data_IF_305178008965
#
_entry.id   IF_305178008965
#
_cell.length_a   1.000
_cell.length_b   1.000
_cell.length_c   1.000
_cell.angle_alpha   90.00
_cell.angle_beta   90.00
_cell.angle_gamma   90.00
#
_symmetry.space_group_name_H-M   'P 1'
#
loop_
_entity.id
_entity.type
_entity.pdbx_description
1 polymer ?
#
# COMPACT_ATOMS: atom_id res chain seq x y z
N UNK A 1 53.28 -15.93 -76.81
CA UNK A 1 52.46 -14.87 -76.28
C UNK A 1 51.40 -15.18 -75.35
N UNK A 2 51.72 -15.23 -74.00
CA UNK A 2 50.42 -15.46 -73.79
C UNK A 2 49.67 -14.60 -72.57
N UNK A 3 48.43 -14.03 -72.60
CA UNK A 3 47.91 -13.01 -72.14
C UNK A 3 47.45 -13.86 -70.39
N UNK A 4 48.18 -13.17 -69.58
CA UNK A 4 46.86 -13.69 -68.02
C UNK A 4 46.46 -12.86 -67.98
N UNK A 5 45.10 -13.27 -67.60
CA UNK A 5 43.59 -12.40 -67.28
C UNK A 5 43.97 -12.50 -65.98
N UNK A 6 43.75 -11.49 -65.02
CA UNK A 6 43.63 -11.89 -63.57
C UNK A 6 42.26 -11.31 -63.13
N UNK A 7 41.41 -12.20 -62.61
CA UNK A 7 39.83 -11.58 -62.04
C UNK A 7 39.76 -11.53 -60.27
N UNK A 8 39.41 -10.00 -60.68
CA UNK A 8 39.85 -9.60 -59.00
C UNK A 8 38.56 -9.51 -58.57
N UNK A 9 38.12 -11.20 -57.85
CA UNK A 9 37.20 -11.02 -56.91
C UNK A 9 37.01 -9.99 -55.76
N UNK A 10 35.93 -9.01 -55.97
CA UNK A 10 35.44 -7.65 -55.14
C UNK A 10 34.22 -8.66 -53.86
N UNK A 11 34.64 -9.06 -52.56
CA UNK A 11 34.29 -9.42 -51.90
C UNK A 11 33.62 -8.21 -51.29
N UNK A 12 31.95 -8.13 -51.24
CA UNK A 12 31.20 -6.98 -50.37
C UNK A 12 30.95 -7.98 -49.26
N UNK A 13 31.36 -7.00 -48.31
CA UNK A 13 31.10 -7.19 -46.80
C UNK A 13 29.77 -6.92 -46.04
N UNK A 14 28.52 -7.38 -46.36
CA UNK A 14 27.77 -7.28 -45.97
C UNK A 14 27.30 -6.64 -44.47
N UNK A 15 27.59 -5.52 -44.06
CA UNK A 15 27.53 -5.28 -42.33
C UNK A 15 25.90 -5.32 -42.11
N UNK A 16 25.71 -6.39 -41.80
CA UNK A 16 23.96 -5.87 -40.90
C UNK A 16 24.02 -5.14 -39.51
N UNK A 17 23.49 -4.32 -40.00
CA UNK A 17 23.59 -3.25 -38.20
C UNK A 17 22.41 -3.76 -37.83
N UNK A 18 22.53 -4.60 -37.10
CA UNK A 18 21.82 -4.77 -35.92
C UNK A 18 21.08 -3.60 -35.11
N UNK A 19 19.69 -2.95 -35.69
CA UNK A 19 19.38 -1.95 -35.01
C UNK A 19 18.63 -2.65 -33.44
N UNK A 20 19.46 -2.43 -32.31
CA UNK A 20 18.96 -2.10 -31.05
C UNK A 20 17.41 -1.57 -30.99
N UNK A 21 16.36 -2.10 -30.84
CA UNK A 21 15.07 -1.38 -30.36
C UNK A 21 15.42 -1.17 -29.16
N UNK A 22 14.80 0.37 -28.75
CA UNK A 22 15.04 1.07 -27.78
C UNK A 22 14.48 0.39 -26.50
N UNK A 23 14.99 -0.38 -25.48
CA UNK A 23 14.49 -0.67 -24.48
C UNK A 23 13.25 -0.07 -23.70
N UNK A 24 12.30 -0.19 -24.03
CA UNK A 24 11.17 0.10 -22.72
C UNK A 24 11.72 0.41 -21.72
N UNK A 25 12.23 1.72 -21.39
CA UNK A 25 12.31 1.63 -19.79
C UNK A 25 10.27 0.99 -18.88
N UNK A 26 10.74 -0.05 -18.12
CA UNK A 26 9.36 -0.27 -18.11
C UNK A 26 8.88 0.52 -16.71
N UNK A 27 7.40 0.76 -16.75
CA UNK A 27 7.17 1.84 -15.96
C UNK A 27 6.99 1.84 -14.63
N UNK A 28 7.77 2.83 -14.00
CA UNK A 28 7.63 2.79 -12.66
C UNK A 28 7.16 3.72 -12.36
N UNK A 29 6.26 3.14 -10.78
CA UNK A 29 5.66 4.52 -9.94
C UNK A 29 6.18 5.87 -9.58
N UNK A 30 5.60 6.33 -10.27
CA UNK A 30 5.73 8.13 -9.79
C UNK A 30 5.92 8.48 -8.24
N UNK A 31 6.74 7.75 -7.51
CA UNK A 31 6.17 8.15 -5.99
C UNK A 31 5.96 9.87 -6.23
N UNK A 32 7.07 10.77 -6.26
CA UNK A 32 6.87 12.23 -6.10
C UNK A 32 5.52 12.60 -6.72
N UNK A 33 5.25 12.31 -7.41
CA UNK A 33 3.39 12.95 -8.55
C UNK A 33 2.24 12.37 -7.17
N UNK A 34 2.66 11.20 -6.68
CA UNK A 34 1.80 10.63 -5.88
C UNK A 34 1.77 11.42 -4.37
N UNK A 35 2.84 11.77 -4.11
CA UNK A 35 3.12 12.73 -2.74
C UNK A 35 2.39 13.95 -2.58
N UNK A 36 2.94 14.25 -4.10
CA UNK A 36 2.10 16.07 -4.61
C UNK A 36 0.69 15.51 -4.42
N UNK A 37 0.23 14.85 -5.07
CA UNK A 37 -1.52 14.62 -5.13
C UNK A 37 -2.12 14.08 -3.68
N UNK A 38 -1.35 13.47 -2.79
CA UNK A 38 -2.01 13.39 -1.93
C UNK A 38 -1.59 14.55 -0.70
N UNK A 39 -0.51 14.98 -1.01
CA UNK A 39 -0.49 17.06 -0.59
C UNK A 39 -1.46 18.12 -0.75
N UNK A 40 -1.86 17.74 -1.58
CA UNK A 40 -2.98 18.62 -2.25
C UNK A 40 -4.33 18.04 -1.77
N UNK A 41 -4.88 16.64 -1.06
CA UNK A 41 -6.20 16.80 -0.97
C UNK A 41 -6.50 15.77 0.48
N UNK A 42 -4.98 15.47 0.90
CA UNK A 42 -5.48 15.16 2.55
C UNK A 42 -4.80 15.99 3.19
N UNK A 43 -5.89 16.13 4.51
CA UNK A 43 -5.61 17.07 5.53
C UNK A 43 -6.37 16.09 7.21
N UNK A 44 -5.03 15.50 7.54
CA UNK A 44 -5.21 14.84 9.05
C UNK A 44 -6.28 13.84 8.73
N UNK A 45 -6.17 13.34 7.58
CA UNK A 45 -6.77 11.72 7.12
C UNK A 45 -7.69 12.17 6.79
N UNK A 46 -8.38 13.27 6.37
CA UNK A 46 -9.43 13.32 5.82
C UNK A 46 -9.11 13.28 4.67
N UNK A 47 -9.80 12.78 3.40
CA UNK A 47 -9.33 12.93 1.77
C UNK A 47 -10.59 13.39 1.11
N UNK A 48 -9.97 14.53 0.86
CA UNK A 48 -10.82 15.22 -0.85
C UNK A 48 -10.99 14.87 -2.25
N UNK A 49 -11.65 13.19 -2.56
CA UNK A 49 -11.75 12.53 -3.24
C UNK A 49 -11.64 13.37 -4.48
N UNK A 50 -12.60 14.59 -4.43
CA UNK A 50 -12.64 15.22 -5.73
C UNK A 50 -11.74 15.92 -6.19
N UNK A 51 -10.18 15.72 -5.52
CA UNK A 51 -8.83 16.52 -6.24
C UNK A 51 -8.79 15.91 -7.04
N UNK A 52 -8.50 14.35 -7.02
CA UNK A 52 -8.28 13.24 -7.81
C UNK A 52 -9.69 13.08 -9.15
N UNK A 53 -10.18 13.58 -9.18
CA UNK A 53 -11.49 13.52 -10.22
C UNK A 53 -11.62 14.04 -11.56
N UNK A 54 -10.89 13.26 -12.55
CA UNK A 54 -10.57 13.74 -13.70
C UNK A 54 -8.98 14.20 -14.17
N UNK A 55 -8.06 13.98 -12.81
CA UNK A 55 -6.78 14.52 -13.06
C UNK A 55 -6.28 13.76 -13.48
N UNK A 56 -5.56 13.71 -14.81
CA UNK A 56 -4.58 13.45 -15.59
C UNK A 56 -3.55 12.78 -14.88
N UNK A 57 -2.73 13.46 -13.77
CA UNK A 57 -1.59 12.84 -13.23
C UNK A 57 -2.17 11.88 -12.12
N UNK A 58 -3.49 11.95 -12.03
CA UNK A 58 -3.55 10.96 -10.51
C UNK A 58 -4.12 9.41 -11.88
N UNK A 59 -4.48 9.49 -13.08
CA UNK A 59 -4.93 8.76 -14.20
C UNK A 59 -3.54 7.80 -14.67
N UNK A 60 -2.44 8.75 -14.76
CA UNK A 60 -0.83 8.29 -15.21
C UNK A 60 -0.89 7.15 -14.24
N UNK A 61 -0.74 7.78 -12.79
CA UNK A 61 -0.49 6.77 -11.41
C UNK A 61 -1.20 5.73 -11.43
N UNK A 62 -2.07 5.58 -11.87
CA UNK A 62 -3.19 4.33 -12.37
C UNK A 62 -2.78 3.18 -13.24
N UNK A 63 -2.25 3.85 -14.18
CA UNK A 63 -1.78 2.95 -15.83
C UNK A 63 0.06 2.48 -15.23
N UNK A 64 0.52 3.62 -14.23
CA UNK A 64 1.66 2.89 -13.76
C UNK A 64 1.56 1.94 -13.07
N UNK A 65 0.88 1.59 -12.16
CA UNK A 65 0.57 0.50 -10.84
C UNK A 65 0.24 -0.45 -11.74
N UNK A 66 -0.56 -0.44 -12.74
CA UNK A 66 -0.76 -1.78 -14.09
C UNK A 66 0.15 -1.79 -14.82
N UNK A 67 1.29 -1.24 -15.33
CA UNK A 67 2.91 -1.34 -16.21
C UNK A 67 4.21 -1.67 -15.11
N UNK A 68 3.78 -1.93 -14.11
CA UNK A 68 4.99 -1.66 -12.95
C UNK A 68 5.48 -2.90 -12.67
N UNK A 69 6.53 -3.28 -13.33
CA UNK A 69 7.44 -5.05 -13.11
C UNK A 69 7.86 -5.09 -11.91
N UNK A 70 7.52 -5.78 -10.93
CA UNK A 70 7.79 -6.33 -9.49
C UNK A 70 8.53 -7.64 -9.59
N UNK A 71 8.90 -8.50 -10.46
CA UNK A 71 9.67 -9.54 -10.68
C UNK A 71 10.96 -9.50 -10.52
N UNK A 72 12.15 -8.33 -10.56
CA UNK A 72 13.26 -8.05 -10.16
C UNK A 72 13.44 -7.26 -8.30
N UNK A 73 12.18 -6.95 -8.26
CA UNK A 73 12.30 -6.16 -6.55
C UNK A 73 12.34 -7.01 -5.49
N UNK A 74 13.30 -6.60 -4.54
CA UNK A 74 13.46 -6.92 -3.56
C UNK A 74 12.32 -6.73 -2.44
N UNK A 75 12.09 -7.29 -1.39
CA UNK A 75 10.79 -7.33 -0.17
C UNK A 75 10.77 -5.76 -0.09
N UNK A 76 11.61 -5.05 0.55
CA UNK A 76 11.36 -3.92 0.86
C UNK A 76 10.84 -2.59 -0.52
N UNK A 77 11.38 -3.43 -1.39
CA UNK A 77 11.08 -2.47 -2.77
C UNK A 77 9.22 -2.36 -2.93
N UNK A 78 8.66 -3.84 -3.22
CA UNK A 78 7.60 -4.67 -3.17
C UNK A 78 6.79 -4.08 -2.01
N UNK A 79 7.18 -3.64 -0.84
CA UNK A 79 5.92 -3.04 0.13
C UNK A 79 6.11 -1.77 0.06
N UNK A 80 6.86 -0.63 -0.89
CA UNK A 80 6.53 0.48 -0.91
C UNK A 80 5.51 0.41 -2.63
N UNK A 81 5.71 -0.50 -3.68
CA UNK A 81 5.50 -0.14 -4.67
C UNK A 81 3.35 -0.86 -4.25
N UNK A 82 3.60 -1.93 -3.39
CA UNK A 82 2.42 -2.28 -3.00
C UNK A 82 1.32 -1.54 -2.28
N UNK A 83 2.23 -1.26 -0.77
CA UNK A 83 1.20 -0.12 -0.06
C UNK A 83 0.72 0.97 -1.24
N UNK A 84 1.75 1.79 -1.78
CA UNK A 84 1.25 2.95 -2.98
C UNK A 84 0.45 2.77 -3.83
N UNK A 85 0.12 1.05 -4.68
CA UNK A 85 -0.65 0.63 -5.46
C UNK A 85 -1.82 0.71 -4.99
N UNK A 86 -2.01 -0.27 -3.57
CA UNK A 86 -3.41 -0.46 -3.17
C UNK A 86 -4.07 0.68 -2.70
N UNK A 87 -3.43 2.02 -1.91
CA UNK A 87 -3.93 3.51 -1.86
C UNK A 87 -4.35 4.20 -2.92
N UNK A 88 -3.71 3.98 -4.15
CA UNK A 88 -4.24 4.77 -5.26
C UNK A 88 -5.40 3.95 -5.50
N UNK A 89 -5.46 2.69 -5.58
CA UNK A 89 -6.41 1.93 -6.20
C UNK A 89 -7.53 1.99 -5.15
N UNK A 90 -7.37 2.23 -4.01
CA UNK A 90 -8.78 2.32 -2.83
C UNK A 90 -9.49 3.90 -3.22
N UNK A 91 -8.26 4.95 -3.30
CA UNK A 91 -9.02 6.08 -3.82
C UNK A 91 -10.06 6.27 -5.53
N UNK A 92 -9.01 5.47 -6.71
CA UNK A 92 -9.72 5.05 -7.33
C UNK A 92 -11.15 4.69 -7.42
N UNK A 93 -11.02 3.56 -6.54
CA UNK A 93 -12.64 2.64 -6.61
C UNK A 93 -13.62 3.82 -5.81
N UNK A 94 -13.15 4.68 -5.02
CA UNK A 94 -13.57 5.72 -4.73
C UNK A 94 -14.56 6.54 -5.73
N UNK A 95 -13.68 6.89 -6.88
CA UNK A 95 -13.92 8.25 -8.02
C UNK A 95 -14.95 7.14 -8.91
N UNK A 96 -14.67 5.73 -9.03
CA UNK A 96 -15.73 5.14 -9.46
C UNK A 96 -16.89 4.68 -9.48
N UNK A 97 -17.37 5.29 -7.87
CA UNK A 97 -18.39 5.13 -7.43
C UNK A 97 -18.94 3.57 -6.41
N UNK A 98 -17.27 3.53 -6.29
CA UNK A 98 -17.28 2.07 -4.93
C UNK A 98 -17.63 2.74 -3.43
N UNK A 99 -17.66 2.25 -2.98
CA UNK A 99 -18.24 2.76 -1.51
C UNK A 99 -18.02 1.44 -0.24
N UNK A 100 -17.19 1.53 0.41
CA UNK A 100 -16.94 0.63 2.27
C UNK A 100 -17.73 0.36 2.38
N UNK A 101 -19.07 1.62 2.37
CA UNK A 101 -20.49 1.61 3.32
C UNK A 101 -21.34 0.38 2.78
N UNK A 102 -22.10 -0.30 4.07
CA UNK A 102 -22.59 -1.21 3.76
C UNK A 102 -22.39 -2.93 3.77
N UNK A 103 -22.91 -3.70 3.51
CA UNK A 103 -22.47 -5.41 3.58
C UNK A 103 -22.41 -5.04 1.90
N UNK A 104 -23.01 -4.39 0.57
CA UNK A 104 -23.00 -5.02 -0.69
C UNK A 104 -22.28 -4.38 -1.09
N UNK A 105 -21.86 -3.02 -0.74
CA UNK A 105 -21.06 -2.02 -0.99
C UNK A 105 -19.59 -2.20 -0.65
N UNK A 106 -19.45 -3.08 0.65
CA UNK A 106 -18.08 -3.21 0.53
C UNK A 106 -17.86 -5.04 -0.18
N UNK A 107 -18.43 -5.52 -0.09
CA UNK A 107 -18.17 -6.46 -1.31
C UNK A 107 -17.99 -6.31 -2.64
N UNK A 108 -18.44 -5.21 -3.40
CA UNK A 108 -18.25 -4.90 -4.69
C UNK A 108 -16.83 -4.25 -4.01
N UNK A 109 -16.72 -3.21 -3.60
CA UNK A 109 -15.20 -2.47 -3.46
C UNK A 109 -13.81 -3.07 -3.06
N UNK A 110 -14.17 -4.12 -2.41
CA UNK A 110 -12.74 -4.41 -2.12
C UNK A 110 -12.91 -6.58 -2.42
N UNK A 111 -13.97 -6.71 -2.84
CA UNK A 111 -13.82 -7.78 -3.90
C UNK A 111 -13.97 -8.25 -4.71
N UNK A 112 -15.13 -7.56 -5.59
CA UNK A 112 -15.53 -7.67 -7.12
C UNK A 112 -14.88 -6.66 -8.03
N UNK A 113 -14.80 -5.56 -7.59
CA UNK A 113 -14.09 -4.75 -8.48
C UNK A 113 -12.90 -4.90 -8.66
N UNK A 114 -12.08 -4.97 -9.62
CA UNK A 114 -10.89 -5.69 -10.37
C UNK A 114 -9.99 -4.34 -10.91
N UNK A 115 -8.26 -4.76 -10.38
CA UNK A 115 -7.81 -3.35 -11.03
C UNK A 115 -6.59 -4.25 -11.54
N UNK A 116 -5.98 -3.39 -12.65
CA UNK A 116 -4.59 -3.96 -13.23
C UNK A 116 -3.47 -3.91 -11.56
N UNK A 117 -2.71 -4.63 -11.87
CA UNK A 117 -1.43 -4.10 -10.88
C UNK A 117 -0.19 -5.07 -11.37
N UNK A 118 0.76 -4.41 -11.42
CA UNK A 118 1.83 -5.44 -12.03
C UNK A 118 1.51 -6.19 -13.31
N UNK A 119 0.88 -6.55 -14.01
CA UNK A 119 0.04 -6.93 -15.35
C UNK A 119 -0.62 -8.02 -14.88
N UNK A 120 -1.55 -7.97 -13.51
CA UNK A 120 -2.30 -8.66 -12.79
C UNK A 120 -3.76 -8.12 -12.81
N UNK A 121 -4.73 -9.06 -13.35
CA UNK A 121 -6.28 -8.05 -12.61
C UNK A 121 -6.44 -8.93 -11.52
N UNK A 122 -6.56 -7.65 -10.06
CA UNK A 122 -7.06 -8.20 -8.83
C UNK A 122 -7.83 -7.18 -8.81
N UNK A 123 -8.58 -7.82 -6.84
CA UNK A 123 -9.21 -7.20 -6.42
C UNK A 123 -8.17 -6.22 -5.47
N UNK A 124 -8.75 -5.66 -4.60
CA UNK A 124 -8.31 -4.75 -3.23
C UNK A 124 -8.10 -6.25 -2.26
N UNK A 125 -9.00 -6.52 -2.33
CA UNK A 125 -8.81 -7.80 -1.07
C UNK A 125 -7.78 -8.71 -1.22
N UNK A 126 -7.62 -9.23 -2.83
CA UNK A 126 -6.47 -10.04 -3.56
C UNK A 126 -4.98 -9.07 -3.24
N UNK A 127 -5.00 -8.14 -4.00
CA UNK A 127 -4.09 -7.31 -3.69
C UNK A 127 -3.27 -7.67 -2.07
N UNK A 128 -4.11 -7.17 -1.31
CA UNK A 128 -3.69 -7.16 0.29
C UNK A 128 -3.52 -8.34 0.78
N UNK A 129 -4.71 -9.59 0.50
CA UNK A 129 -3.88 -10.89 1.08
C UNK A 129 -3.06 -11.97 0.08
N UNK A 130 -3.01 -11.49 -0.80
CA UNK A 130 -2.09 -12.58 -1.68
C UNK A 130 -0.95 -11.69 -2.12
N UNK A 131 -0.75 -10.45 -2.13
CA UNK A 131 0.46 -9.75 -2.49
C UNK A 131 1.57 -9.17 -1.24
N UNK A 132 0.65 -8.58 -0.45
CA UNK A 132 0.98 -7.61 0.58
C UNK A 132 1.08 -8.26 2.18
N UNK A 133 0.05 -8.65 2.60
CA UNK A 133 0.74 -10.10 3.76
C UNK A 133 1.74 -10.94 3.68
N UNK A 134 1.87 -11.64 2.11
CA UNK A 134 2.78 -12.52 2.23
C UNK A 134 4.51 -11.56 2.17
N UNK A 135 4.46 -10.66 2.39
CA UNK A 135 5.72 -10.14 2.95
C UNK A 135 6.13 -9.71 4.62
N UNK A 136 4.67 -10.34 4.89
CA UNK A 136 5.34 -10.50 6.74
C UNK A 136 5.79 -9.10 7.40
N UNK A 137 4.72 -7.79 7.04
CA UNK A 137 4.86 -7.06 7.67
C UNK A 137 3.78 -6.56 8.02
N UNK A 138 3.65 -6.38 9.69
CA UNK A 138 2.51 -6.45 10.12
C UNK A 138 1.78 -5.01 10.18
N UNK A 139 2.47 -4.07 10.19
CA UNK A 139 2.63 -2.64 9.70
C UNK A 139 1.91 -1.56 8.76
N UNK A 140 1.81 -2.52 7.84
CA UNK A 140 1.01 -2.55 6.59
C UNK A 140 -0.50 -2.63 7.35
N UNK A 141 -1.15 -2.95 7.95
CA UNK A 141 -2.16 -2.29 8.35
C UNK A 141 -2.79 -1.28 8.92
N UNK A 142 -1.77 -0.21 8.76
CA UNK A 142 -1.46 0.77 9.45
C UNK A 142 -1.44 1.86 8.08
N UNK A 143 -1.24 1.51 7.64
CA UNK A 143 -0.54 1.93 5.95
C UNK A 143 -1.15 1.87 4.77
N UNK A 144 -2.21 0.84 4.42
CA UNK A 144 -2.98 0.73 3.62
C UNK A 144 -4.33 1.13 4.30
N UNK A 145 -4.99 1.88 3.30
CA UNK A 145 -6.47 2.75 3.51
C UNK A 145 -7.01 2.32 2.91
N UNK A 146 -8.53 1.73 3.64
CA UNK A 146 -9.62 1.01 3.38
C UNK A 146 -10.89 2.28 2.83
N UNK A 147 -10.15 3.74 2.90
CA UNK A 147 -11.48 4.79 2.44
C UNK A 147 -12.20 4.95 3.56
N UNK A 148 -12.68 4.19 4.75
CA UNK A 148 -13.47 4.21 5.89
C UNK A 148 -12.89 5.00 7.15
N UNK A 149 -14.30 5.79 7.84
CA UNK A 149 -13.30 6.72 9.00
C UNK A 149 -12.83 5.89 9.93
N UNK A 150 -12.88 4.34 10.03
CA UNK A 150 -12.29 3.67 10.97
C UNK A 150 -10.72 3.36 10.52
N UNK A 151 -10.23 3.83 9.32
CA UNK A 151 -9.54 2.79 9.07
C UNK A 151 -8.04 3.67 9.57
N UNK A 152 -6.74 3.07 9.62
CA UNK A 152 -5.87 3.97 9.72
C UNK A 152 -5.94 5.51 8.59
N UNK A 153 -5.26 6.62 8.94
CA UNK A 153 -5.22 7.93 8.24
C UNK A 153 -4.28 7.40 7.08
N UNK A 154 -5.08 7.73 5.66
CA UNK A 154 -4.28 8.26 4.54
C UNK A 154 -3.51 9.42 5.24
N UNK A 155 -1.78 8.77 4.77
CA UNK A 155 -1.08 10.06 4.72
C UNK A 155 -0.52 10.83 3.90
N UNK A 156 -0.15 12.48 4.33
CA UNK A 156 0.07 13.24 3.12
C UNK A 156 1.34 13.22 2.74
N UNK A 157 1.99 12.48 2.54
CA UNK A 157 3.12 11.61 1.69
C UNK A 157 2.97 10.13 0.78
N UNK A 158 3.58 10.09 -0.15
CA UNK A 158 4.07 8.80 -0.39
C UNK A 158 4.89 8.09 0.49
N UNK A 159 4.74 6.59 0.40
CA UNK A 159 5.96 5.49 0.94
C UNK A 159 6.87 5.59 0.21
N UNK A 160 8.19 5.89 0.61
CA UNK A 160 9.18 5.56 -0.23
C UNK A 160 10.60 4.39 0.46
N UNK A 161 11.38 4.31 -0.61
CA UNK A 161 12.18 3.20 -0.02
C UNK A 161 13.02 3.80 1.00
N UNK A 162 13.91 4.85 1.24
CA UNK A 162 14.39 5.72 1.67
C UNK A 162 13.72 5.78 3.36
N UNK A 163 12.74 5.99 3.59
CA UNK A 163 12.08 6.07 5.10
C UNK A 163 10.97 4.72 5.10
N UNK A 164 11.12 4.14 4.60
CA UNK A 164 9.65 3.35 4.73
C UNK A 164 9.68 2.54 5.98
N UNK A 165 10.79 2.10 6.92
CA UNK A 165 10.60 1.64 8.25
C UNK A 165 10.09 2.69 9.04
N UNK A 166 10.79 4.40 9.22
CA UNK A 166 10.23 5.24 9.63
C UNK A 166 8.80 5.87 9.65
N UNK A 167 8.57 5.48 8.36
CA UNK A 167 7.10 5.71 7.95
C UNK A 167 5.88 4.68 8.64
N UNK A 168 6.54 3.35 8.27
CA UNK A 168 5.92 1.92 8.99
C UNK A 168 5.75 2.31 10.35
N UNK A 169 6.43 2.72 10.94
CA UNK A 169 6.80 2.78 12.52
C UNK A 169 5.82 4.30 13.45
N UNK A 170 6.04 5.06 12.33
CA UNK A 170 5.05 6.27 12.92
C UNK A 170 3.43 6.23 12.27
N UNK A 171 2.88 5.28 11.45
CA UNK A 171 1.82 4.87 11.10
C UNK A 171 0.97 3.73 12.29
N UNK A 172 1.98 3.26 12.57
CA UNK A 172 1.97 2.01 13.86
C UNK A 172 1.52 2.83 14.95
N UNK A 173 2.52 3.90 15.26
CA UNK A 173 2.18 4.69 16.64
C UNK A 173 0.80 5.49 16.44
N UNK A 174 1.38 6.32 15.79
CA UNK A 174 -0.11 7.02 15.29
C UNK A 174 -1.57 6.64 15.40
N UNK A 175 -1.26 5.13 15.12
CA UNK A 175 -3.09 4.40 15.05
C UNK A 175 -3.25 4.23 16.16
N UNK A 176 -2.33 3.22 17.13
CA UNK A 176 -2.23 2.37 18.14
C UNK A 176 -2.31 3.45 19.07
N UNK A 177 -1.56 4.92 19.42
CA UNK A 177 -1.75 6.12 20.19
C UNK A 177 -3.23 6.84 19.82
N UNK A 178 -4.03 6.47 18.94
CA UNK A 178 -5.45 7.41 18.64
C UNK A 178 -6.33 6.60 19.69
N UNK A 179 -6.70 7.83 20.26
CA UNK A 179 -7.59 7.25 21.53
C UNK A 179 -9.44 7.33 20.93
N UNK A 180 -9.20 7.96 19.70
CA UNK A 180 -10.75 7.23 19.23
C UNK A 180 -10.78 6.07 18.78
N UNK A 181 -9.66 5.29 18.16
CA UNK A 181 -9.48 4.17 17.90
C UNK A 181 -9.08 2.96 18.62
N UNK A 182 -8.37 3.25 19.52
CA UNK A 182 -8.10 2.48 21.09
C UNK A 182 -8.03 3.18 22.19
N UNK A 183 -8.21 2.58 23.35
CA UNK A 183 -8.03 2.49 24.99
C UNK A 183 -7.57 1.40 25.46
N UNK A 184 -6.57 2.58 26.42
CA UNK A 184 -5.60 1.56 27.59
C UNK A 184 -6.08 2.14 29.19
N UNK A 185 -7.28 1.51 29.42
CA UNK A 185 -7.55 1.68 31.20
C UNK A 185 -6.41 0.61 31.73
N UNK A 186 -5.71 1.43 32.03
CA UNK A 186 -4.87 0.82 33.35
C UNK A 186 -5.10 0.25 34.60
N UNK A 187 -6.31 1.06 35.08
CA UNK A 187 -6.78 0.68 36.43
C UNK A 187 -7.95 -0.21 36.30
N UNK A 188 -8.93 -0.73 35.39
CA UNK A 188 -9.48 -1.72 35.20
C UNK A 188 -8.84 -2.39 34.35
N UNK A 189 -7.62 -2.41 33.85
CA UNK A 189 -7.02 -3.44 33.51
C UNK A 189 -7.82 -3.43 31.69
N UNK A 190 -8.45 -3.25 31.23
CA UNK A 190 -9.17 -3.18 29.39
C UNK A 190 -8.66 -2.12 28.62
N UNK A 191 -8.54 -2.69 27.61
CA UNK A 191 -8.18 -2.37 26.32
C UNK A 191 -9.14 -2.56 25.31
N UNK A 192 -10.24 -1.41 24.52
CA UNK A 192 -10.96 -1.18 23.79
C UNK A 192 -10.21 -1.27 22.18
N UNK A 193 -9.70 -1.62 21.44
CA UNK A 193 -9.01 -1.83 20.49
C UNK A 193 -10.12 -1.68 19.36
N UNK A 194 -9.12 -1.21 18.11
CA UNK A 194 -10.10 -1.37 16.61
C UNK A 194 -9.88 -2.82 16.50
N UNK A 195 -11.31 -2.86 15.60
CA UNK A 195 -11.49 -4.12 15.12
C UNK A 195 -10.00 -4.48 14.29
N UNK A 196 -9.73 -3.39 13.60
CA UNK A 196 -8.26 -4.33 12.77
C UNK A 196 -7.28 -5.18 13.84
N UNK A 197 -7.48 -5.23 14.61
CA UNK A 197 -6.29 -6.21 15.79
C UNK A 197 -7.15 -7.45 15.72
N UNK A 198 -8.57 -7.55 15.47
CA UNK A 198 -9.02 -8.68 15.53
C UNK A 198 -9.07 -9.08 14.21
N UNK A 199 -9.10 -8.83 13.34
CA UNK A 199 -9.41 -9.46 11.66
C UNK A 199 -7.93 -9.57 11.64
N UNK A 200 -6.65 -9.32 12.00
CA UNK A 200 -5.45 -9.67 11.49
C UNK A 200 -4.76 -10.19 12.64
N UNK A 201 -5.13 -10.66 13.77
CA UNK A 201 -4.94 -10.65 14.83
C UNK A 201 -3.39 -11.71 14.70
N UNK A 202 -3.46 -12.25 13.65
CA UNK A 202 -2.60 -13.76 13.13
C UNK A 202 -1.13 -13.18 13.07
N UNK A 203 -1.47 -12.20 11.82
CA UNK A 203 -0.08 -11.35 11.95
C UNK A 203 0.57 -10.79 12.44
N UNK A 204 0.13 -10.22 13.83
CA UNK A 204 0.39 -9.32 15.02
C UNK A 204 1.19 -10.41 15.83
N UNK A 205 0.53 -11.35 16.01
CA UNK A 205 0.99 -12.90 16.85
C UNK A 205 1.81 -13.34 16.32
N UNK A 206 2.19 -13.49 14.77
CA UNK A 206 3.19 -14.36 13.97
C UNK A 206 4.17 -12.98 14.30
N UNK A 207 4.42 -11.63 14.41
CA UNK A 207 5.25 -10.60 14.45
C UNK A 207 6.36 -10.94 15.82
N UNK A 208 5.36 -11.12 16.95
CA UNK A 208 5.52 -10.60 18.79
C UNK A 208 5.52 -11.73 19.56
N UNK A 209 4.42 -12.59 19.08
CA UNK A 209 4.34 -13.92 20.10
C UNK A 209 2.99 -13.98 20.68
N UNK A 210 2.30 -12.41 20.43
CA UNK A 210 1.56 -12.26 21.17
C UNK A 210 0.91 -10.45 20.29
N UNK A 211 -0.51 -10.04 20.48
CA UNK A 211 -1.13 -8.73 20.33
C UNK A 211 -0.61 -7.85 21.26
N UNK A 212 -0.99 -8.36 22.62
CA UNK A 212 -0.51 -7.56 23.47
C UNK A 212 1.31 -7.04 23.38
N UNK A 213 2.09 -8.29 23.18
CA UNK A 213 3.46 -7.84 23.04
C UNK A 213 3.32 -6.82 21.97
N UNK A 214 2.61 -7.08 20.53
CA UNK A 214 3.10 -6.22 19.72
C UNK A 214 2.54 -5.04 20.21
N UNK A 215 1.13 -4.46 20.71
CA UNK A 215 1.14 -3.31 20.88
C UNK A 215 1.84 -2.74 22.41
N UNK A 216 2.63 -3.51 22.73
CA UNK A 216 3.78 -2.77 23.76
C UNK A 216 4.61 -2.12 22.84
N UNK A 217 5.09 -2.57 21.78
CA UNK A 217 6.10 -1.98 20.97
C UNK A 217 6.15 -0.50 20.89
N UNK A 218 5.01 -0.11 20.28
CA UNK A 218 4.33 1.05 20.01
C UNK A 218 3.63 2.13 20.88
N UNK A 219 2.62 1.74 21.85
CA UNK A 219 2.32 2.28 22.72
C UNK A 219 3.14 3.56 23.57
N UNK A 220 2.77 4.46 24.04
CA UNK A 220 3.67 5.57 24.64
C UNK A 220 3.54 5.26 26.31
N UNK A 221 2.04 5.37 26.74
CA UNK A 221 1.79 5.45 28.34
C UNK A 221 2.78 3.97 28.84
N UNK A 222 3.70 4.40 29.86
CA UNK A 222 4.63 3.35 30.21
C UNK A 222 3.86 2.42 31.79
N UNK A 223 2.92 3.00 32.03
CA UNK A 223 1.92 1.86 32.90
C UNK A 223 0.95 1.01 32.09
N UNK A 224 0.67 1.19 30.86
CA UNK A 224 0.01 0.73 29.78
C UNK A 224 0.85 -0.54 29.26
N UNK A 225 2.45 -0.13 29.07
CA UNK A 225 3.25 -0.89 28.39
C UNK A 225 3.52 -2.25 29.42
N UNK A 226 4.08 -1.67 30.35
CA UNK A 226 4.27 -2.99 31.38
C UNK A 226 2.91 -3.57 31.45
N UNK A 227 1.16 -3.16 31.78
CA UNK A 227 0.71 -4.10 31.84
C UNK A 227 0.39 -5.17 30.39
N UNK A 228 0.55 -4.33 29.08
CA UNK A 228 0.34 -4.83 27.94
C UNK A 228 2.03 -6.49 27.95
N UNK A 229 3.13 -5.91 28.34
CA UNK A 229 4.37 -6.99 28.35
C UNK A 229 3.60 -8.22 29.32
N UNK A 230 3.11 -8.39 30.45
CA UNK A 230 2.40 -9.05 31.04
C UNK A 230 1.23 -9.99 30.52
N UNK A 231 0.82 -9.44 29.54
CA UNK A 231 -0.60 -10.03 29.15
C UNK A 231 -1.79 -9.65 30.31
N UNK A 232 -2.08 -8.34 30.43
CA UNK A 232 -2.50 -7.90 31.53
C UNK A 232 -4.21 -7.56 31.23
N UNK A 233 -4.20 -7.14 30.21
CA UNK A 233 -5.40 -6.40 29.84
C UNK A 233 -6.24 -7.79 29.08
N UNK A 234 -7.53 -6.85 29.73
CA UNK A 234 -8.67 -8.04 28.90
C UNK A 234 -9.35 -7.03 27.98
N UNK A 235 -9.09 -7.29 26.82
CA UNK A 235 -9.38 -6.71 25.43
C UNK A 235 -10.81 -6.99 24.95
N UNK A 236 -11.31 -5.77 24.69
CA UNK A 236 -12.47 -5.85 23.72
C UNK A 236 -12.29 -5.02 22.60
N UNK A 237 -13.10 -5.42 21.55
CA UNK A 237 -13.29 -4.95 20.09
C UNK A 237 -14.14 -3.58 20.25
N UNK A 238 -13.72 -2.24 19.48
CA UNK A 238 -14.49 -1.32 19.57
C UNK A 238 -15.41 -1.26 17.94
N UNK A 239 -16.21 -1.11 17.85
CA UNK A 239 -17.19 -1.11 16.55
C UNK A 239 -16.76 -0.51 15.74
N UNK A 240 -16.48 -1.25 14.26
CA UNK A 240 -15.69 -0.42 12.94
C UNK A 240 -16.45 0.52 12.21
N UNK A 241 -16.59 1.79 12.03
CA UNK A 241 -16.91 2.70 11.54
C UNK A 241 -17.07 2.87 9.63
N UNK A 242 -17.92 2.44 8.92
CA UNK A 242 -17.43 2.13 7.53
C UNK A 242 -18.22 3.58 6.72
N UNK A 243 -18.16 4.21 7.51
CA UNK A 243 -18.72 5.65 6.48
C UNK A 243 -17.11 6.20 5.86
N UNK A 244 -17.59 6.79 4.70
CA UNK A 244 -16.17 7.26 4.10
C UNK A 244 -15.33 8.14 5.02
N UNK A 245 -14.35 8.28 5.25
CA UNK A 245 -13.21 8.98 5.35
C UNK A 245 -12.64 10.50 4.91
N UNK A 246 -14.33 10.74 3.88
CA UNK A 246 -13.92 12.19 3.34
C UNK A 246 -14.75 12.63 2.50
N UNK A 247 -14.68 13.43 1.42
CA UNK A 247 -16.15 13.43 0.54
C UNK A 247 -15.35 13.29 -0.62
N UNK A 248 -16.51 13.27 -1.66
CA UNK A 248 -16.33 13.07 -3.32
C UNK A 248 -16.25 14.24 -4.19
#
# INVERSE_FOLDING_TARGET
>A
MLSNWIHRGASALLLLALAAAPATALAQLDIPAWSTLLLEAVSDGYVDYSRWADNPRFDALTEQVAQTDTGAMNREQKLVFYINAYNILAARGILDGGSPEGLIGRHVYFKRDKYDVAGERISLHELEHERIRPLKEPRIHFAIVCASASCPILRSEAYTLERLEQQLDSAAGDFINDSDRNSFDVEQRKAALSSIFKWFEEDFVEAAGSLQAYLAQFVEDEKAVDLLERHAFEVDYLRYDWSLNGKR
#
